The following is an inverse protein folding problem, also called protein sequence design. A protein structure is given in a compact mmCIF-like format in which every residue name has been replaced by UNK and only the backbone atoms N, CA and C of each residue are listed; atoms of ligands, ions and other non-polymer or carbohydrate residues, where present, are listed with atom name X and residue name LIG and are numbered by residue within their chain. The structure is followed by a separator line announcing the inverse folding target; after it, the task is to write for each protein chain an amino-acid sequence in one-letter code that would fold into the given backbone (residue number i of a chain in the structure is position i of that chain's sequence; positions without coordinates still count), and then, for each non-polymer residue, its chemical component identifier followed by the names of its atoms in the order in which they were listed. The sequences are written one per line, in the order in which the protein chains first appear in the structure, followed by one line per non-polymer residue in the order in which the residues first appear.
data_IF_548260664420
#
_entry.id   IF_548260664420
#
_cell.length_a   1.000
_cell.length_b   1.000
_cell.length_c   1.000
_cell.angle_alpha   90.00
_cell.angle_beta   90.00
_cell.angle_gamma   90.00
#
_symmetry.space_group_name_H-M   'P 1'
#
loop_
_entity.id
_entity.type
_entity.pdbx_description
1 polymer ?
#
# COMPACT_ATOMS: atom_id res chain seq x y z
N UNK A 1 14.43 4.18 -24.55
CA UNK A 1 13.05 4.18 -23.81
C UNK A 1 13.95 3.85 -22.16
N UNK A 2 13.56 4.33 -21.72
CA UNK A 2 14.13 4.01 -19.83
C UNK A 2 13.54 2.43 -19.09
N UNK A 3 14.43 1.84 -19.18
CA UNK A 3 13.90 0.53 -18.42
C UNK A 3 13.47 0.79 -17.00
N UNK A 4 12.52 1.72 -17.06
CA UNK A 4 12.12 1.96 -15.36
C UNK A 4 11.16 0.84 -14.73
N UNK A 5 11.28 -0.30 -15.59
CA UNK A 5 11.15 -1.87 -14.71
C UNK A 5 12.32 -1.91 -13.54
N UNK A 6 11.76 -1.83 -12.16
CA UNK A 6 11.94 -3.40 -11.72
C UNK A 6 11.46 -3.13 -9.71
N UNK A 7 11.20 -1.53 -9.31
CA UNK A 7 11.28 -1.69 -8.25
C UNK A 7 9.55 -1.13 -7.77
N UNK A 8 8.77 -1.59 -8.57
CA UNK A 8 7.11 -1.01 -8.08
C UNK A 8 6.13 -2.62 -8.24
N UNK A 9 5.03 -2.76 -7.37
CA UNK A 9 4.11 -3.72 -7.86
C UNK A 9 2.87 -2.97 -7.90
N UNK A 10 2.67 -3.66 -8.40
CA UNK A 10 0.87 -2.72 -8.63
C UNK A 10 -0.19 -3.70 -7.32
N UNK A 11 -0.69 -3.76 -6.93
CA UNK A 11 -1.74 -4.15 -6.16
C UNK A 11 -3.28 -3.43 -5.88
N UNK A 12 -4.47 -4.25 -5.82
CA UNK A 12 -5.70 -3.88 -5.42
C UNK A 12 -6.16 -3.44 -4.49
N UNK A 13 -6.75 -2.52 -3.72
CA UNK A 13 -7.12 -2.88 -2.39
C UNK A 13 -8.79 -3.08 -2.73
N UNK A 14 -9.46 -3.54 -1.66
CA UNK A 14 -10.90 -3.60 -1.07
C UNK A 14 -11.26 -2.37 -0.71
N UNK A 15 -12.68 -1.91 -1.20
CA UNK A 15 -13.10 -0.52 -0.44
C UNK A 15 -13.36 -0.20 1.09
N UNK A 16 -13.39 -1.75 1.98
CA UNK A 16 -13.72 -2.30 3.13
C UNK A 16 -11.80 -1.39 3.53
N UNK A 17 -10.88 -1.87 3.04
CA UNK A 17 -9.58 -1.62 3.34
C UNK A 17 -8.55 -0.52 2.93
N UNK A 18 -9.10 0.27 1.85
CA UNK A 18 -8.54 1.71 1.36
C UNK A 18 -8.27 2.93 2.65
N UNK A 19 -9.52 2.69 3.49
CA UNK A 19 -9.80 3.56 4.56
C UNK A 19 -8.83 3.45 5.36
N UNK A 20 -8.00 2.26 5.60
CA UNK A 20 -6.72 2.15 6.80
C UNK A 20 -5.61 2.32 5.89
N UNK A 21 -5.48 2.09 4.62
CA UNK A 21 -4.36 2.41 4.07
C UNK A 21 -3.96 3.80 3.73
N UNK A 22 -2.28 3.85 3.51
CA UNK A 22 -2.00 5.38 3.56
C UNK A 22 -0.51 5.07 3.06
N UNK A 23 -0.36 6.05 1.78
CA UNK A 23 1.16 6.26 1.49
C UNK A 23 2.50 6.34 2.60
N UNK A 24 3.08 5.52 2.47
CA UNK A 24 4.22 5.65 3.63
C UNK A 24 4.47 4.37 4.24
N UNK A 25 3.29 3.45 4.80
CA UNK A 25 3.16 1.97 5.18
C UNK A 25 4.07 1.33 4.55
N UNK A 26 4.46 0.40 5.55
CA UNK A 26 5.32 -1.02 5.05
C UNK A 26 4.29 -1.93 4.81
N UNK A 27 4.71 -2.55 4.01
CA UNK A 27 3.85 -3.82 3.63
C UNK A 27 5.05 -4.75 3.49
N UNK A 28 4.28 -6.10 3.41
CA UNK A 28 5.54 -7.20 3.46
C UNK A 28 4.64 -8.09 2.03
N UNK A 29 5.28 -8.47 0.90
CA UNK A 29 4.93 -8.70 -0.25
C UNK A 29 5.23 -10.38 -0.35
N UNK A 30 4.41 -10.99 -0.27
CA UNK A 30 4.28 -12.38 -0.89
C UNK A 30 4.59 -12.78 -1.99
N UNK A 31 5.17 -13.13 -2.58
CA UNK A 31 5.42 -13.57 -4.25
C UNK A 31 4.66 -15.22 -4.43
N UNK A 32 3.23 -15.25 -5.26
CA UNK A 32 3.08 -16.92 -5.31
C UNK A 32 3.49 -18.13 -6.22
N UNK A 33 4.85 -17.54 -6.99
CA UNK A 33 5.44 -18.06 -7.95
C UNK A 33 6.48 -18.62 -6.76
N UNK A 34 7.11 -18.30 -5.78
CA UNK A 34 7.73 -19.01 -4.64
C UNK A 34 7.58 -19.17 -3.42
N UNK A 35 6.75 -19.93 -2.84
CA UNK A 35 6.24 -20.09 -1.47
C UNK A 35 6.98 -19.17 -0.18
N UNK A 36 6.58 -18.08 0.15
CA UNK A 36 7.25 -17.13 1.05
C UNK A 36 7.59 -18.51 2.38
N UNK A 37 6.78 -19.28 2.72
CA UNK A 37 7.28 -20.11 4.19
C UNK A 37 8.95 -20.65 4.11
N UNK A 38 9.28 -20.65 2.86
CA UNK A 38 10.31 -21.29 2.50
C UNK A 38 11.75 -20.42 2.03
N UNK A 39 11.01 -19.55 0.98
CA UNK A 39 11.70 -18.02 0.64
C UNK A 39 11.59 -16.94 1.32
N UNK A 40 10.96 -16.85 2.27
CA UNK A 40 10.70 -15.64 3.34
C UNK A 40 9.84 -14.58 2.27
N UNK A 41 10.03 -13.46 2.09
CA UNK A 41 9.06 -11.74 1.61
C UNK A 41 10.00 -10.67 1.29
N UNK A 42 9.24 -10.18 0.31
CA UNK A 42 9.90 -9.02 0.29
C UNK A 42 9.23 -8.10 1.03
N UNK A 43 9.99 -7.06 1.24
CA UNK A 43 9.56 -5.86 2.10
C UNK A 43 9.42 -4.74 1.05
N UNK A 44 8.04 -4.36 1.26
CA UNK A 44 7.83 -2.93 0.58
C UNK A 44 7.31 -1.71 0.93
N UNK A 45 6.71 -0.37 0.53
CA UNK A 45 6.21 0.25 1.04
C UNK A 45 5.14 1.04 -0.19
N UNK A 46 3.95 1.03 0.23
CA UNK A 46 2.64 2.04 -0.25
C UNK A 46 3.70 3.41 -0.86
N UNK A 47 3.49 3.06 -1.78
CA UNK A 47 3.73 4.76 -2.82
C UNK A 47 2.78 5.21 -3.08
N UNK A 48 1.46 4.78 -3.00
CA UNK A 48 0.45 5.88 -4.06
C UNK A 48 -0.44 4.71 -3.93
N UNK A 49 -2.27 5.47 -3.78
CA UNK A 49 -3.11 4.81 -3.98
C UNK A 49 -4.13 5.46 -4.79
N UNK A 50 -4.96 5.24 -5.69
CA UNK A 50 -6.29 6.06 -6.33
C UNK A 50 -6.50 6.96 -5.47
N UNK A 51 -7.01 7.81 -6.06
CA UNK A 51 -8.07 8.87 -5.70
C UNK A 51 -9.57 7.66 -5.90
N UNK A 52 -9.34 7.49 -6.79
CA UNK A 52 -10.87 6.70 -7.23
C UNK A 52 -11.00 5.57 -7.34
N UNK A 53 -12.69 5.46 -7.12
CA UNK A 53 -12.01 3.84 -7.32
C UNK A 53 -12.33 3.42 -8.77
N UNK A 54 -12.07 2.36 -9.31
CA UNK A 54 -12.54 1.35 -10.23
C UNK A 54 -13.55 0.40 -10.04
N UNK A 55 -14.68 0.21 -10.88
CA UNK A 55 -15.78 -0.50 -10.79
C UNK A 55 -15.22 -2.22 -11.39
N UNK A 56 -14.87 -2.87 -10.45
CA UNK A 56 -14.93 -4.26 -10.64
C UNK A 56 -15.79 -5.06 -10.77
N UNK A 57 -16.38 -6.26 -11.59
CA UNK A 57 -17.58 -7.01 -11.99
C UNK A 57 -17.87 -7.67 -11.14
N UNK A 58 -16.55 -8.02 -10.20
CA UNK A 58 -17.15 -9.39 -8.97
C UNK A 58 -17.32 -8.52 -7.72
N UNK A 59 -15.79 -7.73 -7.76
CA UNK A 59 -15.26 -7.62 -5.83
C UNK A 59 -16.39 -5.79 -6.03
N UNK A 60 -16.70 -5.33 -6.71
CA UNK A 60 -17.12 -3.73 -6.80
C UNK A 60 -16.22 -3.16 -7.03
N UNK A 61 -16.23 -1.47 -6.17
CA UNK A 61 -15.24 -0.54 -5.99
C UNK A 61 -13.88 -0.97 -5.77
N UNK A 62 -13.17 -1.08 -6.10
CA UNK A 62 -11.25 -1.49 -6.07
C UNK A 62 -10.31 0.15 -6.17
N UNK A 63 -9.41 -0.02 -5.56
CA UNK A 63 -8.40 0.96 -5.27
C UNK A 63 -7.38 0.38 -5.60
N UNK A 64 -6.86 0.79 -6.69
CA UNK A 64 -5.60 0.13 -7.15
C UNK A 64 -4.05 1.15 -6.33
N UNK A 65 -3.27 0.97 -5.94
CA UNK A 65 -2.01 0.81 -5.20
C UNK A 65 -0.45 0.85 -5.76
N UNK A 66 0.28 1.51 -5.48
CA UNK A 66 1.33 1.18 -6.09
C UNK A 66 2.34 1.34 -4.69
N UNK A 67 2.89 -0.55 -4.87
CA UNK A 67 4.42 -0.80 -3.66
C UNK A 67 5.37 -0.55 -4.12
N UNK A 68 6.48 0.36 -3.27
CA UNK A 68 7.76 0.13 -3.94
C UNK A 68 8.27 -0.92 -3.30
N UNK A 69 9.02 -1.32 -3.72
CA UNK A 69 9.98 -3.21 -3.62
C UNK A 69 11.34 -2.65 -2.41
N UNK A 70 11.42 -3.21 -1.81
CA UNK A 70 12.64 -2.47 -0.70
C UNK A 70 13.81 -3.47 -1.65
N UNK A 71 13.67 -4.53 -2.68
CA UNK A 71 14.48 -5.45 -3.58
C UNK A 71 13.84 -5.96 -4.20
N UNK A 72 14.55 -5.84 -5.91
CA UNK A 72 13.89 -6.37 -7.32
C UNK A 72 14.07 -7.68 -7.51
N UNK A 73 15.18 -8.47 -6.34
CA UNK A 73 15.13 -10.10 -6.47
C UNK A 73 14.90 -10.51 -4.82
N UNK A 74 15.06 -12.05 -5.26
CA UNK A 74 14.48 -12.90 -3.91
C UNK A 74 16.04 -13.69 -4.04
N UNK A 75 16.29 -14.25 -2.74
CA UNK A 75 17.07 -15.43 -2.79
C UNK A 75 16.47 -16.54 -2.84
N UNK A 76 16.34 -17.53 -3.94
CA UNK A 76 16.21 -19.34 -4.35
C UNK A 76 17.13 -20.01 -4.13
N UNK A 77 16.95 -20.65 -2.76
CA UNK A 77 17.96 -22.28 -3.00
C UNK A 77 19.68 -21.20 -3.07
N UNK A 78 19.73 -19.90 -2.77
CA UNK A 78 21.35 -19.27 -2.52
C UNK A 78 21.50 -18.78 -4.15
N UNK A 79 20.55 -19.13 -4.80
CA UNK A 79 20.39 -17.50 -6.35
C UNK A 79 19.43 -17.06 -6.00
N UNK A 80 20.04 -15.91 -6.48
CA UNK A 80 19.38 -14.43 -6.66
C UNK A 80 18.37 -14.45 -7.98
N UNK A 81 17.00 -14.31 -7.70
CA UNK A 81 16.27 -14.48 -8.69
C UNK A 81 15.21 -12.66 -8.77
N UNK A 82 15.62 -12.05 -10.19
CA UNK A 82 14.98 -10.89 -10.36
C UNK A 82 13.47 -11.17 -10.59
N UNK A 83 13.17 -9.96 -9.65
CA UNK A 83 11.23 -10.42 -9.89
C UNK A 83 11.19 -9.69 -11.24
N UNK A 84 10.39 -10.44 -11.93
CA UNK A 84 9.74 -9.72 -12.88
C UNK A 84 8.35 -9.50 -13.37
N UNK A 85 7.81 -8.75 -14.20
CA UNK A 85 6.43 -8.06 -14.32
C UNK A 85 5.85 -9.43 -14.75
N UNK A 86 4.80 -9.68 -14.07
CA UNK A 86 3.36 -10.53 -14.29
C UNK A 86 3.42 -11.59 -13.37
N UNK A 87 4.32 -11.22 -12.18
CA UNK A 87 4.52 -12.32 -11.04
C UNK A 87 3.29 -11.95 -10.04
N UNK A 88 2.51 -13.18 -9.77
CA UNK A 88 0.99 -12.87 -9.15
C UNK A 88 1.83 -12.89 -7.61
N UNK A 89 1.46 -11.82 -6.65
CA UNK A 89 1.87 -11.15 -5.54
C UNK A 89 0.78 -11.36 -5.07
N UNK A 90 0.94 -11.00 -3.34
CA UNK A 90 0.00 -10.68 -2.13
C UNK A 90 0.97 -9.86 -1.47
N UNK A 91 0.10 -8.45 -0.62
CA UNK A 91 0.28 -7.22 -0.17
C UNK A 91 -0.03 -7.26 0.90
N UNK A 92 0.25 -7.55 2.60
CA UNK A 92 -0.21 -7.44 3.78
C UNK A 92 0.78 -5.94 3.80
N UNK A 93 -0.49 -5.02 3.90
CA UNK A 93 -0.01 -3.75 4.52
C UNK A 93 -0.41 -3.56 5.98
N UNK A 94 0.81 -2.84 6.58
CA UNK A 94 0.87 -2.72 8.23
C UNK A 94 0.37 -1.76 8.33
N UNK A 95 -1.52 -1.34 8.67
CA UNK A 95 -2.07 0.31 9.36
C UNK A 95 -2.25 0.53 9.89
N UNK A 96 -1.02 0.12 11.31
CA UNK A 96 -0.87 0.79 12.15
C UNK A 96 -2.42 1.34 13.34
N UNK A 97 -2.98 0.74 13.58
CA UNK A 97 -4.46 0.23 14.07
C UNK A 97 -4.42 1.51 15.50
N UNK A 98 -3.17 2.31 16.04
CA UNK A 98 -3.00 2.68 17.14
C UNK A 98 -3.06 4.49 16.67
N UNK A 99 -3.44 5.18 15.63
CA UNK A 99 -3.24 6.59 15.80
C UNK A 99 -4.22 7.05 15.00
N UNK A 100 -5.42 6.68 14.49
CA UNK A 100 -6.80 7.14 13.70
C UNK A 100 -7.35 8.21 14.91
N UNK A 101 -6.88 8.67 15.86
CA UNK A 101 -7.49 9.90 16.43
C UNK A 101 -6.67 10.68 15.89
N UNK A 102 -5.11 11.01 15.08
CA UNK A 102 -5.34 12.56 14.63
C UNK A 102 -5.99 12.81 13.11
N UNK A 103 -6.67 11.53 12.85
CA UNK A 103 -7.69 11.79 11.45
C UNK A 103 -9.09 12.55 12.08
N UNK A 104 -9.27 12.12 13.05
CA UNK A 104 -11.21 12.22 13.56
C UNK A 104 -11.13 13.64 14.27
N UNK A 105 -9.77 14.56 14.94
CA UNK A 105 -9.62 15.28 15.65
C UNK A 105 -9.36 16.59 14.61
N UNK A 106 -9.24 16.60 13.79
CA UNK A 106 -9.03 17.61 12.80
C UNK A 106 -9.70 18.51 12.45
N UNK A 107 -11.13 18.24 12.48
CA UNK A 107 -12.09 19.41 12.16
C UNK A 107 -12.76 20.07 13.31
N UNK A 108 -12.14 19.59 14.53
CA UNK A 108 -12.51 20.54 15.71
C UNK A 108 -11.61 21.68 15.72
N UNK A 109 -11.09 22.02 15.59
CA UNK A 109 -10.18 23.05 15.53
C UNK A 109 -10.15 24.59 15.17
N UNK A 110 -11.12 24.39 14.23
CA UNK A 110 -12.04 25.27 13.71
C UNK A 110 -13.10 26.12 13.73
N UNK A 111 -13.28 26.12 14.75
CA UNK A 111 -14.54 27.16 15.60
C UNK A 111 -14.35 27.50 16.70
N UNK A 112 -13.06 27.98 17.27
CA UNK A 112 -12.88 28.23 18.73
C UNK A 112 -11.95 29.76 18.81
N UNK A 113 -12.03 30.06 17.66
CA UNK A 113 -11.63 31.66 17.27
C UNK A 113 -12.20 32.93 17.03
N UNK A 114 -13.32 32.54 16.48
CA UNK A 114 -14.90 33.77 16.51
C UNK A 114 -15.36 34.25 17.32
N UNK A 115 -15.74 33.81 18.37
CA UNK A 115 -16.62 34.07 19.71
C UNK A 115 -15.73 35.20 20.76
N UNK A 116 -14.47 35.58 20.57
CA UNK A 116 -13.65 36.34 20.97
C UNK A 116 -13.31 38.12 20.43
N UNK A 117 -14.23 38.27 19.39
CA UNK A 117 -14.46 40.10 18.85
C UNK A 117 -15.67 40.39 18.24
N UNK A 118 -16.25 40.83 19.14
CA UNK A 118 -16.19 42.14 20.41
C UNK A 118 -17.15 42.88 20.20
N UNK A 119 -17.36 43.32 21.68
CA UNK A 119 -18.94 44.39 22.07
C UNK A 119 -18.10 45.55 21.13
#
# INVERSE_FOLDING_TARGET
MPDDAQDTAEVVLENKDVGFVRAGQVATIKLETFPYTRYGTVDGKVQSIAADAVNDEKRGAIFPASLLLGTASLDVDGKRIKLAPGMNLTAEIKTGRRRVIDYLLNPVKQHMQESLHER
#
